data_IF_193201701156
#
_entry.id   IF_193201701156
#
_cell.length_a   1.000
_cell.length_b   1.000
_cell.length_c   1.000
_cell.angle_alpha   90.00
_cell.angle_beta   90.00
_cell.angle_gamma   90.00
#
_symmetry.space_group_name_H-M   'P 1'
#
loop_
_entity.id
_entity.type
_entity.pdbx_description
1 polymer ?
#
# COMPACT_ATOMS: atom_id res chain seq x y z
N UNK A 1 -23.81 2.15 -10.69
CA UNK A 1 -23.47 3.31 -9.48
C UNK A 1 -23.06 2.78 -8.39
N UNK A 2 -21.99 3.13 -7.52
CA UNK A 2 -21.49 2.51 -6.54
C UNK A 2 -21.76 2.16 -5.14
N UNK A 3 -22.64 3.04 -4.94
CA UNK A 3 -24.01 3.17 -4.18
C UNK A 3 -24.60 1.61 -4.32
N UNK A 4 -25.15 1.76 -5.19
CA UNK A 4 -26.11 -0.20 -5.41
C UNK A 4 -25.37 -0.84 -5.77
N UNK A 5 -24.01 -0.94 -6.04
CA UNK A 5 -22.90 -2.00 -5.73
C UNK A 5 -22.80 -2.57 -4.03
N UNK A 6 -22.62 -1.55 -3.50
CA UNK A 6 -22.05 -1.79 -1.97
C UNK A 6 -23.11 -2.20 -1.36
N UNK A 7 -24.33 -1.69 -1.78
CA UNK A 7 -25.50 -2.44 -0.48
C UNK A 7 -26.37 -3.75 -1.21
N UNK A 8 -25.81 -3.98 -2.41
CA UNK A 8 -26.61 -5.56 -3.06
C UNK A 8 -28.33 -5.90 -2.52
N UNK A 9 -28.69 -4.58 -2.05
CA UNK A 9 -30.30 -4.58 -2.04
C UNK A 9 -30.73 -3.44 -2.65
N UNK A 10 -31.95 -3.20 -2.53
CA UNK A 10 -32.95 -2.12 -2.87
C UNK A 10 -32.51 -1.08 -2.15
N UNK A 11 -32.21 0.70 -2.40
CA UNK A 11 -31.68 1.06 -0.81
C UNK A 11 -32.59 2.54 -1.14
N UNK A 12 -33.79 2.42 -2.31
CA UNK A 12 -34.46 3.35 -3.24
C UNK A 12 -35.22 3.77 -1.87
N UNK A 13 -35.63 3.29 -0.96
CA UNK A 13 -36.49 3.59 -0.26
C UNK A 13 -35.80 4.64 0.78
N UNK A 14 -34.75 4.03 1.64
CA UNK A 14 -33.88 4.82 2.66
C UNK A 14 -33.45 5.83 1.98
N UNK A 15 -32.59 6.26 0.76
CA UNK A 15 -32.58 7.25 0.22
C UNK A 15 -33.91 8.25 -0.23
N UNK A 16 -35.02 7.85 -0.67
CA UNK A 16 -35.85 8.98 -0.89
C UNK A 16 -36.25 9.14 0.92
N UNK A 17 -36.33 8.42 2.00
CA UNK A 17 -36.58 8.78 3.19
C UNK A 17 -35.33 9.47 3.63
N UNK A 18 -34.40 9.55 3.76
CA UNK A 18 -33.00 10.67 4.08
C UNK A 18 -33.28 11.98 3.28
N UNK A 19 -33.61 12.10 2.00
CA UNK A 19 -33.91 13.13 1.32
C UNK A 19 -35.18 13.70 1.44
N UNK A 20 -36.30 13.16 2.32
CA UNK A 20 -37.18 13.85 3.08
C UNK A 20 -36.69 14.55 4.24
N UNK A 21 -36.30 13.69 5.23
CA UNK A 21 -35.57 14.35 6.09
C UNK A 21 -34.43 15.37 6.37
N UNK A 22 -34.17 15.92 4.70
CA UNK A 22 -33.14 17.00 4.53
C UNK A 22 -31.88 16.46 4.99
N UNK A 23 -31.30 14.92 5.04
CA UNK A 23 -29.73 14.64 5.64
C UNK A 23 -29.05 14.88 4.30
N UNK A 24 -29.57 14.43 2.79
CA UNK A 24 -29.08 14.63 1.66
C UNK A 24 -29.49 15.08 0.99
N UNK A 25 -29.16 15.51 -0.35
CA UNK A 25 -29.71 15.78 -1.50
C UNK A 25 -29.05 15.20 -2.72
N UNK A 26 -29.99 15.06 -4.03
CA UNK A 26 -29.46 14.01 -5.19
C UNK A 26 -28.31 15.05 -5.63
N UNK A 27 -27.35 15.14 -6.02
CA UNK A 27 -26.37 15.45 -6.87
C UNK A 27 -25.87 14.61 -8.69
N UNK A 28 -26.27 15.12 -9.48
CA UNK A 28 -26.38 14.73 -10.79
C UNK A 28 -27.45 13.67 -10.86
N UNK A 29 -27.03 12.87 -11.84
CA UNK A 29 -28.31 11.73 -11.94
C UNK A 29 -28.00 10.51 -11.27
N UNK A 30 -27.27 10.25 -10.72
CA UNK A 30 -26.67 8.83 -9.98
C UNK A 30 -25.71 9.20 -8.55
N UNK A 31 -25.60 10.76 -7.82
CA UNK A 31 -25.09 10.24 -6.82
C UNK A 31 -25.61 11.39 -5.64
N UNK A 32 -25.60 11.39 -4.77
CA UNK A 32 -25.98 12.08 -3.66
C UNK A 32 -25.10 12.71 -2.34
N UNK A 33 -25.46 14.09 -1.91
CA UNK A 33 -24.43 14.87 -1.00
C UNK A 33 -24.59 15.17 0.00
N UNK A 34 -24.85 15.00 1.10
CA UNK A 34 -24.58 15.10 2.53
C UNK A 34 -24.91 16.39 2.32
N UNK A 35 -26.39 17.04 3.46
CA UNK A 35 -26.29 18.56 3.26
C UNK A 35 -25.44 19.65 4.12
N UNK A 36 -24.37 18.47 4.85
CA UNK A 36 -23.79 19.25 5.58
C UNK A 36 -22.61 18.77 6.28
N UNK A 37 -21.36 18.84 6.11
CA UNK A 37 -20.18 17.68 6.48
C UNK A 37 -20.84 17.51 7.97
N UNK A 38 -20.87 18.32 8.84
CA UNK A 38 -21.28 17.64 10.42
C UNK A 38 -21.92 16.89 10.34
N UNK A 39 -23.17 16.41 9.64
CA UNK A 39 -24.14 15.65 9.56
C UNK A 39 -23.30 14.02 9.29
N UNK A 40 -22.79 14.41 7.97
CA UNK A 40 -21.60 12.93 7.50
C UNK A 40 -20.87 12.67 8.64
N UNK A 41 -20.50 13.88 9.33
CA UNK A 41 -18.99 13.31 10.30
C UNK A 41 -20.03 12.48 11.76
N UNK A 42 -20.80 13.31 12.11
CA UNK A 42 -21.80 12.50 13.03
C UNK A 42 -22.60 10.90 12.58
N UNK A 43 -22.67 11.19 11.39
CA UNK A 43 -23.55 9.61 10.74
C UNK A 43 -22.33 8.49 10.95
N UNK A 44 -21.52 8.93 10.71
CA UNK A 44 -20.54 8.12 10.59
C UNK A 44 -19.74 8.09 11.50
N UNK A 45 -19.31 8.72 12.78
CA UNK A 45 -18.86 8.15 14.10
C UNK A 45 -20.02 6.90 14.75
N UNK A 46 -20.84 7.22 14.57
CA UNK A 46 -22.14 6.52 15.32
C UNK A 46 -22.11 5.17 14.77
N UNK A 47 -21.58 4.51 13.87
CA UNK A 47 -21.34 3.42 12.99
C UNK A 47 -20.47 2.68 14.05
N UNK A 48 -20.42 1.77 14.28
CA UNK A 48 -19.97 0.17 14.31
C UNK A 48 -18.58 0.41 13.87
N UNK A 49 -17.06 0.46 14.43
CA UNK A 49 -15.72 0.05 13.58
C UNK A 49 -15.81 -0.88 12.44
N UNK A 50 -16.53 -2.01 13.15
CA UNK A 50 -16.47 -3.25 12.18
C UNK A 50 -17.51 -3.25 11.29
N UNK A 51 -18.44 -2.41 10.81
CA UNK A 51 -19.51 -2.06 9.95
C UNK A 51 -18.57 -0.89 9.29
N UNK A 52 -18.16 0.26 9.74
CA UNK A 52 -17.51 1.07 8.60
C UNK A 52 -16.41 0.38 7.88
N UNK A 53 -15.36 -0.70 8.73
CA UNK A 53 -14.64 -1.70 7.61
C UNK A 53 -14.96 -2.38 6.52
N UNK A 54 -16.21 -3.17 6.88
CA UNK A 54 -17.45 -3.90 6.08
C UNK A 54 -17.43 -2.70 4.42
N UNK A 55 -17.97 -1.50 4.96
CA UNK A 55 -18.31 -0.74 3.69
C UNK A 55 -17.49 -0.07 3.18
N UNK A 56 -16.55 0.35 3.87
CA UNK A 56 -14.87 0.70 3.37
C UNK A 56 -14.58 -0.58 2.51
N UNK A 57 -14.57 -2.02 2.60
CA UNK A 57 -14.04 -2.80 1.83
C UNK A 57 -15.28 -3.29 0.66
N UNK A 58 -16.35 -2.98 0.72
CA UNK A 58 -17.32 -3.20 -0.35
C UNK A 58 -17.13 -1.62 -0.98
N UNK A 59 -16.76 -0.79 -0.41
CA UNK A 59 -16.73 0.42 -1.83
C UNK A 59 -15.69 0.09 -2.58
N UNK A 60 -14.17 -0.20 -1.67
CA UNK A 60 -13.06 -0.43 -2.73
C UNK A 60 -13.76 -1.40 -3.83
N UNK A 61 -14.06 -2.87 -3.51
CA UNK A 61 -14.02 -3.53 -4.50
C UNK A 61 -15.37 -3.22 -5.68
N UNK A 62 -16.30 -2.52 -5.27
CA UNK A 62 -17.08 -1.76 -6.18
C UNK A 62 -15.98 -0.45 -6.97
N UNK A 63 -15.46 -0.07 -6.67
CA UNK A 63 -14.53 0.99 -7.30
C UNK A 63 -13.57 0.23 -8.53
N UNK A 64 -12.92 -1.09 -7.69
CA UNK A 64 -12.09 -2.16 -8.80
C UNK A 64 -13.28 -2.91 -9.59
N UNK A 65 -14.35 -3.23 -9.39
CA UNK A 65 -15.25 -3.72 -10.34
C UNK A 65 -16.17 -3.29 -11.60
N UNK A 66 -16.26 -1.09 -10.71
CA UNK A 66 -17.24 -0.04 -11.99
C UNK A 66 -16.00 0.07 -13.07
N UNK A 67 -14.27 0.72 -12.39
CA UNK A 67 -14.12 1.33 -13.13
C UNK A 67 -12.50 0.21 -13.42
N UNK A 68 -12.97 -0.96 -13.87
CA UNK A 68 -11.57 -2.06 -14.42
C UNK A 68 -11.33 -1.17 -15.48
N UNK A 69 -11.55 -0.43 -16.53
CA UNK A 69 -11.23 0.30 -17.63
C UNK A 69 -10.70 1.20 -17.60
N UNK A 70 -10.43 1.99 -16.45
CA UNK A 70 -9.98 3.21 -15.98
C UNK A 70 -9.22 3.39 -14.80
N UNK A 71 -8.46 2.00 -13.89
CA UNK A 71 -8.40 1.65 -12.37
C UNK A 71 -7.85 2.99 -11.97
N UNK A 72 -7.01 3.19 -12.85
CA UNK A 72 -4.93 4.23 -13.03
C UNK A 72 -5.73 5.54 -12.16
N UNK A 73 -6.87 6.15 -12.34
CA UNK A 73 -7.40 7.06 -11.68
C UNK A 73 -7.83 6.82 -10.41
N UNK A 74 -7.70 6.01 -10.18
CA UNK A 74 -8.78 4.95 -9.16
C UNK A 74 -8.30 4.36 -7.92
N UNK A 75 -6.64 4.48 -8.20
CA UNK A 75 -5.92 3.92 -7.15
C UNK A 75 -5.54 4.30 -5.64
N UNK A 76 -5.53 5.76 -5.52
CA UNK A 76 -5.60 6.55 -4.21
C UNK A 76 -7.17 5.96 -3.27
N UNK A 77 -7.67 6.41 -4.02
CA UNK A 77 -9.52 6.07 -3.36
C UNK A 77 -9.45 4.37 -3.30
N UNK A 78 -9.01 3.56 -3.77
CA UNK A 78 -8.72 2.26 -4.04
C UNK A 78 -7.79 2.16 -2.22
N UNK A 79 -6.96 2.62 -2.28
CA UNK A 79 -6.02 2.15 -1.08
C UNK A 79 -6.79 2.78 0.07
N UNK A 80 -6.95 4.35 0.34
CA UNK A 80 -7.55 4.81 1.17
C UNK A 80 -8.96 3.77 1.99
N UNK A 81 -9.76 3.18 0.86
CA UNK A 81 -11.21 2.75 1.28
C UNK A 81 -10.52 1.13 1.64
N UNK A 82 -9.40 0.32 1.24
CA UNK A 82 -8.71 -1.01 1.97
C UNK A 82 -7.78 -0.11 3.15
N UNK A 83 -6.83 0.83 3.59
CA UNK A 83 -7.02 0.92 4.93
C UNK A 83 -8.36 0.86 5.79
N UNK A 84 -8.68 2.26 5.63
CA UNK A 84 -9.88 2.13 6.35
C UNK A 84 -11.05 0.69 6.58
N UNK A 85 -10.74 -0.16 5.80
CA UNK A 85 -11.01 -1.23 5.79
C UNK A 85 -10.42 -2.90 6.70
N UNK A 86 -9.16 -2.05 7.15
CA UNK A 86 -8.18 -3.00 7.77
C UNK A 86 -7.69 -3.79 6.60
N UNK A 87 -7.45 -3.56 5.61
CA UNK A 87 -7.19 -5.24 4.36
C UNK A 87 -5.53 -4.21 4.09
N UNK A 88 -4.76 -4.66 5.12
CA UNK A 88 -3.13 -4.10 4.60
C UNK A 88 -2.59 -4.57 3.35
N UNK A 89 -2.58 -6.03 3.04
CA UNK A 89 -1.77 -6.30 2.19
C UNK A 89 -2.37 -5.56 0.39
N UNK A 90 -3.89 -5.40 0.51
CA UNK A 90 -4.54 -4.48 -0.86
C UNK A 90 -4.20 -3.30 -0.81
N UNK A 91 -4.00 -2.50 0.46
CA UNK A 91 -3.82 -1.12 0.72
C UNK A 91 -2.55 -0.82 0.04
N UNK A 92 -1.64 -2.08 0.32
CA UNK A 92 -0.26 -1.33 -0.35
C UNK A 92 -0.14 -1.75 -1.48
N UNK A 93 -0.95 -2.44 -2.55
CA UNK A 93 -0.57 -2.62 -4.08
C UNK A 93 -1.10 -1.45 -4.32
N UNK A 94 -2.19 -0.63 -3.87
CA UNK A 94 -2.86 0.47 -4.62
C UNK A 94 -2.12 1.31 -4.39
N UNK A 95 -1.73 1.63 -3.06
CA UNK A 95 -1.27 2.74 -2.67
C UNK A 95 0.59 2.70 -3.92
N UNK A 96 0.98 1.77 -3.91
CA UNK A 96 2.24 1.21 -5.07
C UNK A 96 1.87 1.84 -6.16
N UNK A 97 0.76 1.23 -6.40
CA UNK A 97 -0.02 1.79 -7.76
C UNK A 97 -0.15 3.77 -8.02
N UNK A 98 -0.33 4.00 -7.33
CA UNK A 98 -0.80 5.60 -6.93
C UNK A 98 0.42 6.22 -6.71
N UNK A 99 1.20 5.50 -6.26
CA UNK A 99 3.09 6.62 -6.58
C UNK A 99 3.54 6.21 -7.75
N UNK A 100 3.68 5.10 -7.53
CA UNK A 100 3.63 4.50 -9.34
C UNK A 100 3.38 5.65 -10.33
N UNK A 101 2.33 5.80 -10.59
CA UNK A 101 1.57 6.07 -11.24
C UNK A 101 1.75 7.89 -11.88
N UNK A 102 1.80 8.71 -10.28
CA UNK A 102 2.34 10.02 -9.78
C UNK A 102 3.86 10.41 -9.95
N UNK A 103 4.69 9.09 -9.96
CA UNK A 103 6.01 9.20 -10.51
C UNK A 103 5.63 9.47 -12.32
N UNK A 104 5.18 8.76 -12.66
CA UNK A 104 5.20 8.45 -14.40
C UNK A 104 4.43 10.11 -14.86
N UNK A 105 3.96 10.81 -13.98
CA UNK A 105 3.00 11.52 -13.95
C UNK A 105 4.03 13.00 -14.00
N UNK A 106 5.42 12.69 -13.31
CA UNK A 106 6.23 13.77 -13.05
C UNK A 106 5.77 14.68 -11.45
N UNK A 107 4.86 14.19 -10.89
CA UNK A 107 3.69 14.84 -9.59
C UNK A 107 5.31 13.77 -8.36
N UNK A 108 6.28 14.41 -8.68
CA UNK A 108 7.17 14.07 -7.69
C UNK A 108 7.27 14.07 -6.29
N UNK A 109 6.88 14.97 -5.80
CA UNK A 109 6.52 15.25 -4.58
C UNK A 109 5.05 14.53 -4.17
N UNK A 110 4.47 14.65 -4.69
CA UNK A 110 2.88 13.15 -4.28
C UNK A 110 3.50 11.55 -4.53
N UNK A 111 4.20 11.65 -4.97
CA UNK A 111 4.80 9.90 -5.75
C UNK A 111 5.84 9.34 -4.07
N UNK A 112 6.77 11.03 -3.79
CA UNK A 112 7.54 10.36 -2.53
C UNK A 112 6.31 10.96 -1.09
N UNK A 113 5.85 11.40 -1.14
CA UNK A 113 4.87 10.99 -0.08
C UNK A 113 3.84 9.84 0.00
N UNK A 114 3.51 8.90 -0.86
CA UNK A 114 3.27 8.06 -1.26
C UNK A 114 4.03 7.05 -0.98
N UNK A 115 5.33 6.90 -1.20
CA UNK A 115 6.43 6.15 -1.01
C UNK A 115 6.49 5.92 0.58
N UNK A 116 6.57 6.96 0.94
CA UNK A 116 6.66 7.40 2.22
C UNK A 116 5.85 6.81 3.29
N UNK A 117 4.49 7.04 3.16
CA UNK A 117 3.29 6.31 3.55
C UNK A 117 3.63 4.73 3.20
N UNK A 118 4.10 4.22 2.38
CA UNK A 118 3.91 2.45 2.22
C UNK A 118 5.25 2.17 3.10
N UNK A 119 6.30 2.92 3.30
CA UNK A 119 7.75 2.47 4.16
C UNK A 119 7.36 2.47 5.67
N UNK A 120 6.26 3.65 5.74
CA UNK A 120 6.02 3.80 7.24
C UNK A 120 4.44 2.37 7.73
N UNK A 121 3.78 1.88 6.89
CA UNK A 121 2.87 0.78 6.70
C UNK A 121 3.99 -0.54 6.71
N UNK A 122 4.56 -1.09 5.93
CA UNK A 122 5.37 -2.14 5.52
C UNK A 122 5.97 -1.91 7.09
N UNK A 123 7.30 -1.05 7.19
CA UNK A 123 7.63 -1.06 7.99
C UNK A 123 7.47 -1.63 9.55
N UNK A 124 6.06 -0.86 10.01
CA UNK A 124 5.33 -1.48 11.14
C UNK A 124 5.20 -3.07 11.02
N UNK A 125 4.83 -3.38 10.05
CA UNK A 125 4.41 -4.88 10.19
C UNK A 125 5.47 -5.57 9.72
N UNK A 126 6.65 -5.03 9.25
CA UNK A 126 7.95 -5.77 9.86
C UNK A 126 8.68 -5.82 10.77
N UNK A 127 7.98 -4.65 11.74
CA UNK A 127 8.93 -4.41 13.16
C UNK A 127 9.77 -3.45 12.82
N UNK A 128 10.28 -2.90 11.76
CA UNK A 128 11.43 -2.38 11.43
C UNK A 128 10.65 -0.46 11.89
N UNK A 129 10.80 -0.43 13.37
CA UNK A 129 10.55 1.45 13.58
C UNK A 129 12.19 2.18 12.95
N UNK A 130 11.21 3.59 13.07
CA UNK A 130 12.13 5.31 12.49
C UNK A 130 13.51 4.89 12.81
N UNK A 131 14.24 4.00 13.25
CA UNK A 131 15.40 4.54 14.01
C UNK A 131 16.39 3.63 13.96
N UNK A 132 17.97 3.68 13.05
CA UNK A 132 19.21 2.76 13.56
C UNK A 132 18.85 1.20 12.34
N UNK A 133 19.90 1.16 11.71
CA UNK A 133 19.21 0.56 10.52
C UNK A 133 20.55 -0.96 11.16
N UNK A 134 21.75 -0.07 12.38
CA UNK A 134 22.74 -0.81 13.17
C UNK A 134 22.06 -1.96 14.10
N UNK A 135 20.67 -2.19 14.14
CA UNK A 135 20.21 -3.25 15.68
C UNK A 135 19.26 -3.75 14.96
N UNK A 136 18.86 -4.14 13.41
CA UNK A 136 17.68 -4.96 13.23
C UNK A 136 18.36 -5.93 12.79
N UNK A 137 18.81 -6.93 14.09
CA UNK A 137 18.38 -8.06 14.43
C UNK A 137 17.11 -8.58 13.48
N UNK A 138 16.45 -9.20 12.38
CA UNK A 138 15.61 -9.36 11.87
C UNK A 138 15.56 -10.94 12.35
N UNK A 139 14.81 -10.92 13.24
CA UNK A 139 14.16 -12.24 13.84
C UNK A 139 13.54 -13.14 13.21
N UNK A 140 13.61 -14.43 12.67
CA UNK A 140 13.46 -15.26 12.47
C UNK A 140 11.80 -15.36 11.47
N UNK A 141 11.85 -15.14 9.88
CA UNK A 141 10.93 -15.02 9.09
C UNK A 141 10.44 -16.27 8.65
N UNK A 142 9.17 -16.25 8.35
CA UNK A 142 7.81 -17.37 8.12
C UNK A 142 7.92 -16.83 6.56
N UNK A 143 7.70 -17.30 6.02
CA UNK A 143 7.41 -17.03 4.10
C UNK A 143 6.55 -15.68 3.49
N UNK A 144 5.85 -15.02 4.76
CA UNK A 144 5.08 -13.85 4.22
C UNK A 144 5.90 -12.69 4.40
N UNK A 145 6.77 -12.80 5.52
CA UNK A 145 7.98 -11.91 5.64
C UNK A 145 8.94 -11.76 4.48
N UNK A 146 8.80 -12.49 4.20
CA UNK A 146 10.28 -12.07 3.08
C UNK A 146 9.45 -11.84 1.74
N UNK A 147 8.58 -11.61 1.09
CA UNK A 147 7.74 -11.01 0.08
C UNK A 147 7.65 -9.31 0.48
N UNK A 148 6.94 -9.21 2.15
CA UNK A 148 7.26 -7.54 2.51
C UNK A 148 8.24 -7.33 2.72
N UNK A 149 9.57 -7.72 2.93
CA UNK A 149 10.28 -7.35 3.26
C UNK A 149 11.47 -7.09 1.61
N UNK A 150 10.75 -7.68 0.67
CA UNK A 150 11.44 -7.62 -0.61
C UNK A 150 10.53 -6.33 -1.61
N UNK A 151 9.49 -6.10 -0.74
CA UNK A 151 8.36 -5.08 -1.23
C UNK A 151 9.32 -3.94 -0.75
N UNK A 152 9.32 -3.78 0.70
CA UNK A 152 10.08 -2.75 0.93
C UNK A 152 11.61 -2.05 0.64
N UNK A 153 12.59 -3.38 -0.10
CA UNK A 153 13.51 -2.88 -0.43
C UNK A 153 12.72 -2.13 -1.67
N UNK A 154 12.24 -2.34 -2.61
CA UNK A 154 11.31 -2.26 -3.78
C UNK A 154 11.15 -0.62 -3.94
N UNK A 155 10.25 -0.46 -2.88
CA UNK A 155 9.44 1.21 -2.47
C UNK A 155 11.31 2.03 -2.02
N UNK A 156 12.05 0.97 -1.69
CA UNK A 156 13.04 2.14 -1.12
C UNK A 156 13.95 2.66 -2.46
N UNK A 157 13.95 1.46 -3.35
CA UNK A 157 14.67 2.01 -4.58
C UNK A 157 14.10 2.97 -5.61
N UNK A 158 12.74 2.69 -5.44
CA UNK A 158 11.51 3.46 -6.48
C UNK A 158 11.59 4.66 -5.55
N UNK A 159 11.67 4.98 -4.16
CA UNK A 159 11.82 6.38 -3.74
C UNK A 159 13.08 7.02 -3.98
N UNK A 160 14.21 6.03 -4.05
CA UNK A 160 15.53 6.97 -4.40
C UNK A 160 15.51 7.80 -5.93
N UNK A 161 14.92 6.65 -6.79
CA UNK A 161 14.76 7.14 -8.14
C UNK A 161 14.19 8.27 -8.48
N UNK A 162 12.91 8.42 -7.10
CA UNK A 162 11.71 10.45 -7.50
C UNK A 162 13.17 11.32 -6.82
N UNK A 163 14.12 10.99 -5.97
CA UNK A 163 14.90 11.75 -5.18
C UNK A 163 16.08 12.14 -6.28
N UNK A 164 16.75 11.02 -6.76
CA UNK A 164 18.01 11.64 -7.85
C UNK A 164 16.79 13.16 -8.93
N UNK A 165 15.93 12.36 -9.54
CA UNK A 165 15.07 13.24 -10.18
C UNK A 165 14.78 14.20 -9.81
N UNK A 166 14.78 14.84 -8.27
CA UNK A 166 14.51 16.27 -8.02
C UNK A 166 16.09 16.95 -7.28
N UNK A 167 16.91 16.38 -7.91
CA UNK A 167 18.47 16.75 -6.71
C UNK A 167 18.61 16.22 -5.44
N UNK A 168 17.60 16.21 -4.97
CA UNK A 168 18.00 15.26 -3.30
C UNK A 168 18.90 14.28 -3.65
N UNK A 169 20.52 14.38 -3.69
CA UNK A 169 20.72 13.34 -4.21
C UNK A 169 21.15 12.51 -2.51
N UNK A 170 21.80 13.45 -1.31
CA UNK A 170 22.03 12.93 0.25
C UNK A 170 21.29 12.00 0.27
N UNK A 171 19.37 12.26 0.11
CA UNK A 171 18.61 11.41 0.57
C UNK A 171 18.78 10.51 -0.48
N UNK A 172 18.67 10.54 -1.80
CA UNK A 172 18.82 9.22 -2.70
C UNK A 172 19.80 8.50 -2.08
N UNK A 173 20.99 8.88 -2.19
CA UNK A 173 22.23 7.82 -1.68
C UNK A 173 21.47 7.00 0.22
N UNK A 174 21.26 7.99 0.76
CA UNK A 174 20.62 7.25 2.16
C UNK A 174 19.65 6.00 1.88
N UNK A 175 18.57 6.26 1.21
CA UNK A 175 17.62 5.20 0.90
C UNK A 175 18.31 4.12 -0.02
N UNK A 176 19.12 4.36 -0.54
CA UNK A 176 20.04 3.09 -1.69
C UNK A 176 20.40 2.64 -0.77
N UNK A 177 21.49 3.17 -0.11
CA UNK A 177 22.48 2.32 1.39
C UNK A 177 21.49 1.23 2.11
N UNK A 178 20.32 2.29 2.34
CA UNK A 178 19.49 1.22 3.20
C UNK A 178 19.15 0.13 2.33
N UNK A 179 18.43 0.39 1.10
CA UNK A 179 17.53 -0.72 0.31
C UNK A 179 19.13 -2.27 0.36
N UNK A 180 20.41 -1.63 0.04
CA UNK A 180 21.31 -2.65 0.07
C UNK A 180 21.73 -2.90 0.93
N UNK A 181 21.91 -2.58 2.38
CA UNK A 181 21.89 -3.43 3.82
C UNK A 181 21.09 -4.24 3.77
N UNK A 182 19.47 -3.80 3.78
CA UNK A 182 18.66 -4.90 4.00
C UNK A 182 18.69 -5.96 2.73
N UNK A 183 18.93 -6.17 1.52
CA UNK A 183 19.23 -7.19 0.49
C UNK A 183 20.46 -7.95 0.72
N UNK A 184 21.50 -7.22 1.36
CA UNK A 184 22.79 -7.71 2.23
C UNK A 184 21.96 -9.10 3.14
N UNK A 185 21.55 -8.57 3.63
CA UNK A 185 21.39 -9.63 5.28
C UNK A 185 20.34 -9.97 4.82
N UNK A 186 19.69 -10.09 4.03
CA UNK A 186 18.59 -11.35 3.22
C UNK A 186 19.35 -12.78 2.65
N UNK A 187 20.43 -12.47 1.89
CA UNK A 187 21.42 -12.33 1.09
C UNK A 187 22.08 -13.98 2.04
N UNK A 188 22.69 -12.91 3.12
CA UNK A 188 23.62 -13.39 4.25
C UNK A 188 22.82 -14.93 4.70
N UNK A 189 21.57 -14.67 5.08
CA UNK A 189 20.65 -15.30 5.90
C UNK A 189 20.12 -16.39 5.10
N UNK A 190 20.15 -16.49 3.52
CA UNK A 190 19.95 -17.05 2.77
C UNK A 190 20.78 -18.46 2.55
N UNK A 191 22.18 -18.47 2.78
CA UNK A 191 23.17 -18.74 3.21
C UNK A 191 23.68 -19.28 4.11
N UNK A 192 23.20 -18.69 4.97
CA UNK A 192 23.14 -19.78 6.51
C UNK A 192 21.81 -20.92 6.64
N UNK A 193 21.11 -21.07 6.01
CA UNK A 193 19.67 -21.63 6.04
C UNK A 193 19.68 -22.73 5.08
N UNK A 194 21.12 -22.43 4.43
CA UNK A 194 21.09 -24.26 3.55
C UNK A 194 22.57 -25.20 4.47
N UNK A 195 22.15 -26.21 4.24
CA UNK A 195 22.98 -27.34 5.21
C UNK A 195 24.36 -27.57 4.91
N UNK A 196 25.20 -27.10 4.98
CA UNK A 196 26.94 -27.08 4.67
C UNK A 196 27.41 -27.63 3.27
N UNK A 197 26.74 -28.81 3.19
CA UNK A 197 26.84 -29.90 2.22
C UNK A 197 26.35 -29.84 0.96
N UNK A 198 25.45 -28.80 0.68
CA UNK A 198 24.97 -27.98 -0.55
C UNK A 198 26.00 -26.67 -1.09
N UNK A 199 26.68 -26.57 -0.19
CA UNK A 199 27.71 -25.60 -0.90
C UNK A 199 28.70 -26.31 -1.77
N UNK A 200 29.51 -27.12 -1.40
CA UNK A 200 31.10 -28.25 -1.86
C UNK A 200 30.30 -28.11 -3.97
N UNK A 201 29.04 -28.10 -4.57
CA UNK A 201 29.39 -28.50 -6.03
C UNK A 201 29.35 -27.32 -6.70
N UNK A 202 29.84 -26.40 -6.45
CA UNK A 202 30.13 -25.65 -7.92
C UNK A 202 31.67 -24.75 -7.13
N UNK A 203 32.57 -25.66 -6.67
CA UNK A 203 33.96 -25.11 -6.93
C UNK A 203 35.10 -26.09 -7.16
N UNK A 204 35.51 -26.71 -8.17
CA UNK A 204 36.77 -27.18 -8.87
C UNK A 204 36.26 -28.46 -10.23
N UNK A 205 36.85 -26.99 -11.41
CA UNK A 205 37.24 -28.04 -12.47
C UNK A 205 37.86 -26.80 -13.38
N UNK A 206 39.29 -26.61 -12.27
CA UNK A 206 40.29 -25.92 -13.24
C UNK A 206 41.93 -26.25 -12.63
N UNK A 207 42.58 -26.84 -13.32
CA UNK A 207 43.55 -27.70 -13.15
C UNK A 207 44.09 -28.40 -12.62
N UNK A 208 44.90 -29.63 -13.20
CA UNK A 208 46.15 -29.59 -13.58
C UNK A 208 46.41 -30.35 -15.04
N UNK A 209 47.15 -29.82 -15.98
CA UNK A 209 47.71 -30.23 -16.78
C UNK A 209 49.18 -29.62 -16.40
N UNK A 210 50.23 -30.30 -16.10
CA UNK A 210 51.55 -29.62 -16.53
C UNK A 210 52.88 -30.08 -15.49
#
# INVERSE_FOLDING_TARGET
>A
MILKSVFKNDIEHELNAAEVEQIWSPYGDSSYMFKSALLKDVAYEMQLRSRLRTLHRRVAESIELLYSDNLTEKFLEIAFHYEQAEITDKAIVYLEKAADHAKMLYQNQQALDFYNRLLTIIGHELGIEHYDIDKTSVIYVQDTTYSLLITYINILLKRGSVLDVMGEWDKCQQTNQKALSLAESIDAKSHVNYPPELLTASGGLLQEEG
#
